data_IF_065148828641
#
_entry.id   IF_065148828641
#
_cell.length_a   1.000
_cell.length_b   1.000
_cell.length_c   1.000
_cell.angle_alpha   90.00
_cell.angle_beta   90.00
_cell.angle_gamma   90.00
#
_symmetry.space_group_name_H-M   'P 1'
#
loop_
_entity.id
_entity.type
_entity.pdbx_description
1 polymer ?
#
# COMPACT_ATOMS: atom_id res chain seq x y z
N UNK A 1 46.95 32.86 60.93
CA UNK A 1 46.64 31.86 60.04
C UNK A 1 44.86 31.38 61.00
N UNK A 2 44.29 31.53 59.74
CA UNK A 2 42.24 31.63 59.83
C UNK A 2 42.47 30.11 59.70
N UNK A 3 41.34 29.29 60.68
CA UNK A 3 41.55 27.16 60.43
C UNK A 3 40.14 28.03 59.67
N UNK A 4 40.31 26.75 58.64
CA UNK A 4 39.29 26.53 58.00
C UNK A 4 38.05 25.51 58.70
N UNK A 5 36.89 25.83 58.91
CA UNK A 5 36.22 24.73 59.64
C UNK A 5 35.52 24.58 58.53
N UNK A 6 35.73 22.81 58.25
CA UNK A 6 34.93 21.92 57.84
C UNK A 6 33.34 22.18 57.51
N UNK A 7 32.17 22.07 56.57
CA UNK A 7 31.24 22.08 56.74
C UNK A 7 31.13 20.79 56.76
N UNK A 8 29.94 20.46 57.76
CA UNK A 8 29.61 18.76 57.69
C UNK A 8 28.88 18.31 56.71
N UNK A 9 29.20 17.48 55.89
CA UNK A 9 28.58 16.85 54.66
C UNK A 9 26.84 16.25 55.17
N UNK A 10 26.01 16.88 54.42
CA UNK A 10 24.65 16.00 54.57
C UNK A 10 24.51 14.79 54.38
N UNK A 11 23.91 14.02 55.31
CA UNK A 11 24.23 12.54 54.89
C UNK A 11 23.38 12.19 53.72
N UNK A 12 24.27 11.00 52.97
CA UNK A 12 23.42 10.78 51.22
C UNK A 12 22.36 9.96 51.99
N UNK A 13 21.22 9.71 51.51
CA UNK A 13 20.12 9.14 51.96
C UNK A 13 20.37 7.64 50.71
N UNK A 14 20.44 6.79 51.51
CA UNK A 14 20.55 5.47 51.05
C UNK A 14 19.19 5.20 50.70
N UNK A 15 19.23 4.68 48.95
CA UNK A 15 18.46 4.41 47.89
C UNK A 15 18.03 3.05 48.62
N UNK A 16 16.98 2.99 48.50
CA UNK A 16 16.27 1.79 48.58
C UNK A 16 16.21 0.91 47.50
N UNK A 17 16.31 -0.44 47.83
CA UNK A 17 16.60 -1.37 46.60
C UNK A 17 15.11 -1.35 45.36
N UNK A 18 14.01 -1.02 46.01
CA UNK A 18 13.06 -0.54 45.53
C UNK A 18 12.93 0.52 44.69
N UNK A 19 13.67 1.64 44.86
CA UNK A 19 13.66 3.06 43.92
C UNK A 19 15.10 2.96 42.92
N UNK A 20 15.54 1.86 43.31
CA UNK A 20 16.52 1.22 41.82
C UNK A 20 15.95 0.45 40.78
N UNK A 21 15.22 -0.72 41.14
CA UNK A 21 14.64 -1.15 40.42
C UNK A 21 13.72 -0.60 39.24
N UNK A 22 12.70 0.13 39.65
CA UNK A 22 11.60 1.25 39.52
C UNK A 22 11.88 1.50 38.04
N UNK A 23 13.15 2.40 37.98
CA UNK A 23 13.44 3.36 36.47
C UNK A 23 13.17 2.20 35.09
N UNK A 24 13.99 1.02 35.86
CA UNK A 24 14.46 0.07 34.41
C UNK A 24 13.19 -0.94 34.18
N UNK A 25 12.57 -0.98 35.30
CA UNK A 25 11.17 -1.74 34.88
C UNK A 25 10.06 -0.71 34.16
N UNK A 26 10.22 0.46 34.60
CA UNK A 26 9.19 2.02 33.99
C UNK A 26 9.81 1.47 31.92
N UNK A 27 11.17 1.58 32.13
CA UNK A 27 11.25 1.76 30.81
C UNK A 27 11.23 0.28 29.84
N UNK A 28 11.48 -0.55 30.43
CA UNK A 28 10.79 -1.91 29.76
C UNK A 28 9.78 -1.82 29.27
N UNK A 29 8.47 -1.40 30.76
CA UNK A 29 7.02 -1.52 29.78
C UNK A 29 6.73 -0.39 28.53
N UNK A 30 7.78 0.79 29.11
CA UNK A 30 7.58 1.71 27.77
C UNK A 30 7.93 1.21 26.56
N UNK A 31 8.96 0.61 26.56
CA UNK A 31 9.62 0.16 25.38
C UNK A 31 8.59 -1.29 24.69
N UNK A 32 8.36 -1.92 25.77
CA UNK A 32 7.15 -3.08 25.27
C UNK A 32 5.89 -2.66 24.65
N UNK A 33 5.62 -1.46 25.39
CA UNK A 33 4.07 -1.12 24.92
C UNK A 33 4.52 -0.39 23.23
N UNK A 34 5.62 0.06 23.13
CA UNK A 34 6.27 1.28 21.85
C UNK A 34 5.98 -0.01 20.60
N UNK A 35 6.94 -1.14 21.34
CA UNK A 35 7.19 -2.04 19.96
C UNK A 35 5.43 -2.39 19.73
N UNK A 36 4.71 -2.98 20.41
CA UNK A 36 3.25 -3.25 20.49
C UNK A 36 2.34 -2.21 19.76
N UNK A 37 2.46 -0.98 19.91
CA UNK A 37 1.83 -0.18 19.11
C UNK A 37 2.29 -0.21 17.61
N UNK A 38 3.46 0.14 17.70
CA UNK A 38 4.14 -0.06 15.98
C UNK A 38 3.81 -1.32 15.59
N UNK A 39 3.96 -2.78 16.13
CA UNK A 39 2.92 -3.75 15.45
C UNK A 39 1.46 -3.53 14.98
N UNK A 40 0.93 -2.85 15.57
CA UNK A 40 -0.70 -2.88 15.73
C UNK A 40 -1.00 -1.29 15.15
N UNK A 41 -0.39 -0.58 15.04
CA UNK A 41 -0.50 0.86 13.69
C UNK A 41 -1.09 0.30 13.14
N UNK A 42 -2.64 0.66 12.44
CA UNK A 42 -2.66 0.33 10.96
C UNK A 42 -1.38 1.15 10.04
N UNK A 43 -0.92 0.52 8.99
CA UNK A 43 -0.53 1.01 8.18
C UNK A 43 -0.92 2.65 8.05
N UNK A 44 0.37 3.55 7.65
CA UNK A 44 -0.78 5.11 7.23
C UNK A 44 -1.63 4.63 5.77
N UNK A 45 -2.81 5.31 5.92
CA UNK A 45 -3.84 5.14 5.10
C UNK A 45 -3.24 5.64 3.38
N UNK A 46 -2.22 5.12 2.63
CA UNK A 46 -1.58 5.86 2.15
C UNK A 46 -2.60 5.73 1.20
N UNK A 47 -3.15 4.83 0.85
CA UNK A 47 -4.20 4.79 -0.59
C UNK A 47 -4.56 6.29 -0.28
N UNK A 48 -5.40 6.72 0.86
CA UNK A 48 -5.95 7.74 0.84
C UNK A 48 -5.49 9.43 0.90
N UNK A 49 -3.96 9.01 0.74
CA UNK A 49 -3.15 10.28 -0.09
C UNK A 49 -3.35 11.13 -1.18
N UNK A 50 -3.53 12.46 -1.73
CA UNK A 50 -3.66 13.21 -2.93
C UNK A 50 -1.94 13.53 -2.95
N UNK A 51 -1.83 13.28 -4.19
CA UNK A 51 -0.68 13.64 -4.54
C UNK A 51 -0.92 15.23 -4.61
N UNK A 52 0.50 15.42 -4.46
CA UNK A 52 0.44 17.51 -3.88
C UNK A 52 1.07 18.18 -5.59
N UNK A 53 1.45 17.02 -6.14
CA UNK A 53 1.88 17.36 -7.78
C UNK A 53 1.43 16.21 -8.33
N UNK A 54 1.45 16.24 -9.92
CA UNK A 54 1.62 15.07 -10.31
C UNK A 54 2.84 15.39 -12.13
N UNK A 55 3.23 14.07 -11.92
CA UNK A 55 4.42 14.01 -12.57
C UNK A 55 5.88 15.17 -12.19
N UNK A 56 6.10 15.34 -10.71
CA UNK A 56 7.04 15.87 -10.27
C UNK A 56 7.65 14.90 -9.16
N UNK A 57 6.98 13.98 -8.46
CA UNK A 57 7.43 13.26 -7.91
C UNK A 57 8.65 12.46 -7.84
N UNK A 58 9.37 12.26 -6.91
CA UNK A 58 11.14 11.74 -7.14
C UNK A 58 10.65 10.22 -7.14
N UNK A 59 10.21 9.84 -6.60
CA UNK A 59 9.73 8.21 -7.49
C UNK A 59 8.66 8.07 -8.11
N UNK A 60 8.64 6.81 -9.28
CA UNK A 60 7.83 7.26 -10.51
C UNK A 60 8.16 5.72 -10.95
N UNK A 61 6.84 5.29 -12.02
CA UNK A 61 7.10 3.87 -12.12
C UNK A 61 5.78 4.00 -12.61
N UNK A 62 5.90 3.22 -14.01
CA UNK A 62 4.87 2.46 -14.38
C UNK A 62 4.93 1.12 -15.15
N UNK A 63 3.86 -0.14 -14.12
CA UNK A 63 3.96 -1.30 -14.10
C UNK A 63 2.28 -1.34 -14.71
N UNK A 64 2.63 -2.74 -15.12
CA UNK A 64 1.76 -3.11 -16.19
C UNK A 64 0.68 -4.24 -15.75
N UNK A 65 -0.61 -3.64 -15.48
CA UNK A 65 -2.17 -4.85 -14.86
C UNK A 65 -2.46 -4.99 -16.14
N UNK A 66 -2.49 -6.51 -16.50
CA UNK A 66 -3.40 -7.03 -17.89
C UNK A 66 -4.40 -7.75 -16.88
N UNK A 67 -5.39 -7.24 -17.43
CA UNK A 67 -6.83 -7.75 -16.71
C UNK A 67 -7.65 -8.76 -17.91
N UNK A 68 -7.84 -10.01 -17.53
CA UNK A 68 -8.45 -11.02 -18.67
C UNK A 68 -9.96 -11.05 -17.88
N UNK A 69 -10.88 -11.74 -18.89
CA UNK A 69 -11.99 -11.82 -18.30
C UNK A 69 -11.98 -13.15 -19.23
N UNK A 70 -12.15 -14.75 -19.15
CA UNK A 70 -12.58 -15.53 -19.81
C UNK A 70 -11.38 -15.69 -21.39
N UNK A 71 -10.17 -15.31 -20.54
CA UNK A 71 -9.08 -14.65 -21.71
C UNK A 71 -9.32 -14.04 -22.39
N UNK A 72 -10.48 -12.59 -22.19
CA UNK A 72 -10.45 -11.99 -23.40
C UNK A 72 -9.85 -10.82 -22.50
N UNK A 73 -8.67 -9.76 -23.06
CA UNK A 73 -8.11 -8.81 -22.75
C UNK A 73 -9.19 -7.63 -22.41
N UNK A 74 -9.12 -6.92 -21.11
CA UNK A 74 -10.35 -5.82 -20.74
C UNK A 74 -8.93 -4.77 -20.26
N UNK A 75 -9.41 -3.51 -20.61
CA UNK A 75 -8.29 -2.36 -20.25
C UNK A 75 -9.07 -1.49 -19.30
N UNK A 76 -7.88 -0.95 -18.32
CA UNK A 76 -8.22 -0.33 -17.55
C UNK A 76 -8.50 1.27 -18.20
N UNK A 77 -9.85 1.57 -17.25
CA UNK A 77 -10.32 3.26 -17.85
C UNK A 77 -8.99 4.15 -17.76
N UNK A 78 -9.14 5.30 -18.14
CA UNK A 78 -8.29 6.51 -17.48
C UNK A 78 -8.84 6.91 -16.88
N UNK A 79 -8.17 8.11 -15.65
CA UNK A 79 -8.72 8.24 -14.68
C UNK A 79 -8.88 7.41 -13.55
N UNK A 80 -8.91 6.47 -13.58
CA UNK A 80 -8.69 5.34 -12.15
C UNK A 80 -7.67 5.71 -11.68
N UNK A 81 -8.04 6.09 -9.87
CA UNK A 81 -7.67 7.16 -8.80
C UNK A 81 -7.19 8.33 -9.15
N UNK A 82 -8.21 9.19 -9.86
CA UNK A 82 -8.05 10.37 -9.94
C UNK A 82 -10.03 10.61 -9.30
N UNK A 83 -10.12 11.65 -8.37
CA UNK A 83 -11.36 12.02 -7.94
C UNK A 83 -11.23 13.69 -7.45
N UNK A 84 -12.42 13.85 -7.06
CA UNK A 84 -12.73 15.35 -6.81
C UNK A 84 -13.45 14.95 -5.49
N UNK A 85 -12.29 15.75 -4.60
CA UNK A 85 -12.46 15.73 -3.17
C UNK A 85 -12.21 17.15 -2.55
N UNK A 86 -13.25 17.76 -2.24
CA UNK A 86 -13.33 18.58 -1.71
C UNK A 86 -13.48 20.36 -2.77
N UNK A 87 -14.03 19.45 -3.40
CA UNK A 87 -13.81 20.75 -5.03
C UNK A 87 -12.55 21.08 -5.02
N UNK A 88 -11.69 20.06 -5.41
CA UNK A 88 -10.43 19.91 -5.79
C UNK A 88 -9.66 18.53 -6.40
N UNK A 89 -9.14 18.81 -7.26
CA UNK A 89 -8.67 17.20 -7.90
C UNK A 89 -7.75 16.73 -6.66
N UNK A 90 -7.93 15.27 -6.56
CA UNK A 90 -7.07 14.46 -5.99
C UNK A 90 -6.64 13.07 -6.66
N UNK A 91 -5.28 13.39 -7.08
CA UNK A 91 -4.87 12.23 -7.70
C UNK A 91 -4.36 11.29 -6.63
N UNK A 92 -4.44 9.74 -6.72
CA UNK A 92 -4.12 9.39 -6.01
C UNK A 92 -2.87 8.74 -6.10
N UNK A 93 -1.76 7.99 -5.32
CA UNK A 93 -0.59 7.64 -5.65
C UNK A 93 -0.24 6.59 -6.69
N UNK A 94 -1.64 5.46 -6.91
CA UNK A 94 -1.94 4.36 -8.03
C UNK A 94 -2.81 4.93 -8.80
N UNK A 95 -2.87 5.62 -9.82
CA UNK A 95 -3.60 6.23 -11.05
C UNK A 95 -3.35 5.82 -12.68
N UNK A 96 -4.12 5.68 -13.45
CA UNK A 96 -4.16 5.83 -14.41
C UNK A 96 -4.14 7.32 -15.53
N UNK A 97 -2.87 7.03 -16.70
CA UNK A 97 -3.69 8.39 -17.32
C UNK A 97 -4.18 8.50 -18.40
N UNK A 98 -4.54 7.10 -19.20
CA UNK A 98 -4.72 6.62 -20.39
C UNK A 98 -5.49 5.30 -20.25
N UNK A 99 -6.37 5.05 -21.17
CA UNK A 99 -6.90 3.61 -21.42
C UNK A 99 -5.75 2.72 -21.56
N UNK A 100 -5.73 1.60 -20.99
CA UNK A 100 -4.61 0.67 -21.33
C UNK A 100 -4.66 -0.69 -20.07
N UNK A 101 -2.99 -0.44 -20.60
CA UNK A 101 -2.93 -2.11 -18.71
C UNK A 101 -1.64 -1.67 -18.05
N UNK A 102 -1.59 -0.06 -18.09
CA UNK A 102 -0.63 0.67 -17.72
C UNK A 102 -0.79 1.72 -16.00
N UNK A 103 -0.20 1.21 -15.25
CA UNK A 103 -0.10 2.10 -14.12
C UNK A 103 0.63 3.01 -14.09
N UNK A 104 0.17 3.77 -13.24
CA UNK A 104 1.11 5.18 -12.79
C UNK A 104 1.31 5.15 -11.54
N UNK A 105 2.39 4.74 -10.39
CA UNK A 105 2.41 4.95 -9.08
C UNK A 105 3.63 6.34 -9.16
N UNK A 106 3.39 7.09 -8.29
CA UNK A 106 4.53 7.87 -7.94
C UNK A 106 3.79 8.52 -6.22
N UNK A 107 5.05 9.34 -5.67
CA UNK A 107 5.93 9.70 -4.48
C UNK A 107 6.37 10.49 -4.76
N UNK A 108 6.53 11.41 -3.37
CA UNK A 108 8.06 11.89 -2.74
C UNK A 108 9.16 10.79 -2.65
N UNK A 109 8.92 9.67 -2.16
CA UNK A 109 10.15 8.51 -2.16
C UNK A 109 9.52 7.27 -2.08
N UNK A 110 10.54 6.38 -2.09
CA UNK A 110 10.23 5.20 -2.91
C UNK A 110 9.11 4.46 -1.57
N UNK A 111 8.16 3.55 -2.54
CA UNK A 111 7.20 3.32 -2.04
C UNK A 111 6.63 1.52 -2.44
N UNK A 112 6.36 0.77 -1.18
CA UNK A 112 5.94 -0.66 -1.68
C UNK A 112 4.27 -0.78 -1.45
N UNK A 113 4.21 -0.42 -2.77
CA UNK A 113 2.44 -0.99 -2.99
C UNK A 113 2.03 -1.87 -3.90
N UNK A 114 1.94 -2.71 -3.83
CA UNK A 114 1.29 -4.53 -4.24
C UNK A 114 -0.53 -4.57 -5.18
N UNK A 115 -0.77 -5.36 -6.01
CA UNK A 115 -1.79 -5.59 -6.40
C UNK A 115 -3.01 -5.22 -5.05
N UNK A 116 -2.79 -6.37 -3.78
CA UNK A 116 -3.88 -5.30 -3.15
C UNK A 116 -4.35 -4.51 -2.74
N UNK A 117 -3.00 -3.53 -2.56
CA UNK A 117 -3.12 -2.14 -2.73
C UNK A 117 -4.43 -1.20 -3.74
N UNK A 118 -3.43 -2.00 -4.97
CA UNK A 118 -4.30 -1.69 -6.23
C UNK A 118 -5.97 -1.81 -6.16
N UNK A 119 -5.77 -3.17 -6.00
CA UNK A 119 -7.51 -3.53 -5.94
C UNK A 119 -7.96 -2.99 -5.06
N UNK A 120 -7.72 -2.77 -4.00
CA UNK A 120 -8.38 -1.50 -2.51
C UNK A 120 -8.89 -0.57 -3.19
N UNK A 121 -8.01 0.26 -4.08
CA UNK A 121 -7.75 1.78 -4.46
C UNK A 121 -9.18 1.42 -5.92
N UNK A 122 -9.22 0.42 -7.04
CA UNK A 122 -9.58 0.73 -7.86
C UNK A 122 -11.05 -0.52 -7.65
N UNK A 123 -11.14 -1.65 -7.15
CA UNK A 123 -12.37 -1.78 -6.89
C UNK A 123 -13.38 -0.88 -5.80
N UNK A 124 -14.96 -1.15 -6.45
CA UNK A 124 -15.86 -0.64 -5.45
C UNK A 124 -16.03 -1.51 -4.36
N UNK A 125 -15.83 -1.39 -3.11
CA UNK A 125 -15.84 -2.02 -2.18
C UNK A 125 -15.57 -3.37 -2.12
N UNK A 126 -14.11 -3.94 -2.68
CA UNK A 126 -13.82 -5.06 -3.44
C UNK A 126 -14.60 -5.82 -3.91
N UNK A 127 -15.64 -5.38 -4.71
CA UNK A 127 -16.70 -6.06 -5.06
C UNK A 127 -16.88 -5.97 -6.38
N UNK A 128 -16.57 -4.89 -6.91
CA UNK A 128 -16.53 -4.65 -8.50
C UNK A 128 -15.22 -3.68 -8.86
N UNK A 129 -15.54 -4.00 -10.24
CA UNK A 129 -14.12 -3.23 -11.04
C UNK A 129 -14.98 -3.08 -12.05
N UNK A 130 -14.16 -1.48 -12.56
CA UNK A 130 -14.75 -1.17 -14.04
C UNK A 130 -13.55 -1.26 -15.36
N UNK A 131 -13.94 -1.94 -15.78
CA UNK A 131 -13.11 -2.02 -17.31
C UNK A 131 -13.49 -1.16 -18.55
N UNK A 132 -12.39 -1.29 -19.56
CA UNK A 132 -12.91 -0.77 -20.78
C UNK A 132 -12.45 -2.24 -21.77
N UNK A 133 -14.02 -2.62 -22.32
CA UNK A 133 -14.14 -3.30 -23.38
C UNK A 133 -13.83 -2.95 -24.62
N UNK A 134 -12.46 -3.38 -25.86
CA UNK A 134 -12.13 -2.92 -26.99
C UNK A 134 -12.38 -3.62 -28.16
N UNK A 135 -13.64 -4.90 -28.20
CA UNK A 135 -13.92 -5.94 -29.07
C UNK A 135 -14.21 -5.63 -30.55
N UNK A 136 -14.64 -4.03 -30.60
CA UNK A 136 -15.20 -3.44 -31.73
C UNK A 136 -14.07 -2.16 -32.29
N UNK A 137 -13.14 -2.18 -31.51
CA UNK A 137 -12.90 -0.99 -32.17
C UNK A 137 -13.29 0.31 -31.66
N UNK A 138 -14.02 0.18 -30.59
CA UNK A 138 -14.59 0.80 -29.67
C UNK A 138 -14.59 0.64 -28.28
N UNK A 139 -14.66 2.07 -27.18
CA UNK A 139 -13.92 1.57 -25.65
C UNK A 139 -15.27 1.61 -25.39
N UNK A 140 -16.15 0.77 -24.81
CA UNK A 140 -17.10 0.69 -23.80
C UNK A 140 -16.59 0.14 -22.52
N UNK A 141 -17.32 1.07 -22.22
CA UNK A 141 -17.10 0.94 -20.09
C UNK A 141 -17.97 -0.15 -19.96
N UNK A 142 -17.40 -1.04 -18.99
CA UNK A 142 -18.04 -2.29 -18.40
C UNK A 142 -17.54 -2.24 -16.84
N UNK A 143 -18.92 -3.19 -16.53
CA UNK A 143 -18.86 -3.04 -14.70
C UNK A 143 -18.58 -4.64 -14.48
N UNK A 144 -17.72 -5.34 -13.60
CA UNK A 144 -17.58 -6.73 -13.38
C UNK A 144 -17.76 -6.98 -12.47
N UNK A 145 -18.39 -7.80 -11.74
CA UNK A 145 -18.75 -8.36 -10.27
C UNK A 145 -17.72 -9.04 -10.32
N UNK A 146 -16.87 -8.82 -8.74
CA UNK A 146 -15.40 -10.11 -8.63
C UNK A 146 -16.14 -11.31 -8.06
N UNK A 147 -17.48 -11.40 -7.65
CA UNK A 147 -17.93 -12.52 -6.53
C UNK A 147 -18.40 -13.66 -7.43
N UNK A 148 -18.57 -12.80 -9.40
CA UNK A 148 -18.83 -13.78 -10.96
C UNK A 148 -17.70 -14.65 -10.93
N UNK A 149 -16.60 -14.22 -10.37
CA UNK A 149 -15.49 -14.63 -10.71
C UNK A 149 -14.70 -15.43 -9.75
N UNK A 150 -13.65 -16.85 -10.47
CA UNK A 150 -12.68 -17.32 -9.90
C UNK A 150 -11.67 -16.66 -9.88
N UNK A 151 -10.77 -15.50 -9.36
CA UNK A 151 -9.65 -15.17 -9.58
C UNK A 151 -8.26 -15.50 -9.53
N UNK A 152 -7.40 -15.11 -10.24
CA UNK A 152 -6.42 -15.79 -10.68
C UNK A 152 -5.17 -14.88 -10.60
N UNK A 153 -3.85 -14.65 -9.99
CA UNK A 153 -3.08 -13.95 -9.78
C UNK A 153 -1.72 -14.52 -10.50
N UNK A 154 -0.91 -13.50 -11.34
CA UNK A 154 0.48 -14.13 -11.51
C UNK A 154 1.58 -12.54 -11.58
N UNK A 155 2.75 -12.61 -11.77
CA UNK A 155 3.05 -11.57 -12.35
C UNK A 155 4.64 -12.21 -12.95
N UNK A 156 5.22 -11.60 -13.47
CA UNK A 156 6.52 -11.13 -14.31
C UNK A 156 7.68 -10.25 -13.80
N UNK A 157 8.48 -10.90 -13.62
CA UNK A 157 9.53 -10.02 -13.17
C UNK A 157 11.15 -10.45 -13.70
N UNK A 158 11.91 -10.09 -13.36
CA UNK A 158 13.27 -10.50 -14.07
C UNK A 158 13.59 -11.95 -14.50
N UNK A 159 13.07 -12.76 -13.62
CA UNK A 159 13.35 -13.97 -14.30
C UNK A 159 12.66 -14.62 -15.50
N UNK A 160 12.13 -14.17 -16.36
CA UNK A 160 11.14 -14.51 -17.74
C UNK A 160 10.25 -15.83 -17.36
N UNK A 161 9.59 -15.91 -16.12
CA UNK A 161 8.39 -16.70 -16.10
C UNK A 161 7.55 -16.07 -15.52
N UNK A 162 6.24 -16.30 -15.26
CA UNK A 162 4.91 -16.32 -14.56
C UNK A 162 4.58 -16.77 -13.51
N UNK A 163 4.69 -15.94 -12.75
CA UNK A 163 4.97 -16.73 -11.31
C UNK A 163 3.33 -16.71 -10.86
N UNK A 164 2.73 -17.91 -10.52
CA UNK A 164 0.91 -17.66 -10.32
C UNK A 164 1.13 -17.76 -8.89
N UNK A 165 -0.13 -16.72 -8.13
CA UNK A 165 -0.06 -16.52 -6.63
C UNK A 165 -1.82 -16.50 -6.65
N UNK A 166 -2.21 -17.53 -5.33
CA UNK A 166 -3.17 -18.11 -4.57
C UNK A 166 -3.88 -16.67 -4.05
N UNK A 167 -3.47 -16.02 -3.59
CA UNK A 167 -3.92 -14.59 -3.17
C UNK A 167 -2.54 -13.22 -3.28
N UNK A 168 -4.16 -12.57 -3.65
CA UNK A 168 -3.33 -10.67 -3.89
C UNK A 168 -2.39 -10.54 -3.08
N UNK A 169 -2.92 -10.48 -1.54
CA UNK A 169 -1.77 -10.01 -0.17
C UNK A 169 -0.34 -10.89 -0.29
N UNK A 170 0.15 -12.09 -1.28
CA UNK A 170 1.18 -12.65 -1.42
C UNK A 170 1.99 -11.92 -2.57
N UNK A 171 1.40 -11.25 -3.18
CA UNK A 171 2.00 -11.13 -4.11
C UNK A 171 3.38 -9.49 -3.79
N UNK A 172 4.99 -9.55 -4.53
CA UNK A 172 5.80 -8.82 -4.43
C UNK A 172 5.04 -7.53 -4.37
N UNK A 173 5.72 -5.95 -4.05
CA UNK A 173 5.26 -5.03 -4.11
C UNK A 173 5.75 -4.27 -5.81
N UNK A 174 5.06 -3.61 -6.64
CA UNK A 174 5.55 -3.58 -7.70
C UNK A 174 6.62 -2.96 -7.64
N UNK A 175 7.39 -2.91 -8.93
CA UNK A 175 8.24 -2.87 -9.41
C UNK A 175 8.27 -1.68 -11.06
N UNK A 176 9.56 -1.34 -11.46
CA UNK A 176 9.64 -0.74 -12.50
C UNK A 176 9.03 -1.35 -13.75
N UNK A 177 9.24 -2.50 -14.23
CA UNK A 177 9.18 -3.45 -15.31
C UNK A 177 8.51 -4.55 -14.88
N UNK A 178 7.57 -4.63 -13.60
CA UNK A 178 6.61 -5.52 -13.18
C UNK A 178 5.66 -5.68 -14.00
N UNK A 179 5.03 -6.97 -14.93
CA UNK A 179 4.13 -6.90 -15.11
C UNK A 179 2.84 -8.19 -14.11
N UNK A 180 1.91 -7.45 -14.21
CA UNK A 180 0.98 -8.26 -13.41
C UNK A 180 -0.11 -8.82 -14.17
N UNK A 181 -0.83 -10.17 -14.27
CA UNK A 181 -1.89 -10.53 -14.74
C UNK A 181 -2.66 -11.27 -14.10
N UNK A 182 -4.05 -10.48 -13.73
CA UNK A 182 -5.18 -10.87 -13.30
C UNK A 182 -5.91 -11.53 -14.13
N UNK A 183 -6.64 -12.51 -13.90
CA UNK A 183 -7.36 -13.60 -14.84
C UNK A 183 -8.82 -13.76 -14.20
N UNK A 184 -9.98 -13.60 -14.76
CA UNK A 184 -11.10 -13.30 -13.58
C UNK A 184 -11.99 -14.46 -14.64
N UNK A 185 -11.81 -15.70 -14.01
CA UNK A 185 -12.84 -17.21 -15.03
C UNK A 185 -14.29 -17.08 -14.18
N UNK A 186 -15.43 -17.04 -15.38
CA UNK A 186 -16.75 -16.90 -14.68
C UNK A 186 -17.07 -18.12 -14.04
N UNK A 187 -17.42 -18.21 -12.85
CA UNK A 187 -18.10 -19.14 -12.44
C UNK A 187 -19.29 -20.03 -13.22
N UNK A 188 -18.80 -21.26 -13.92
CA UNK A 188 -20.16 -21.64 -13.91
C UNK A 188 -21.24 -21.93 -13.09
N UNK A 189 -22.55 -20.79 -13.06
CA UNK A 189 -23.52 -21.57 -12.21
C UNK A 189 -23.55 -23.37 -12.29
N UNK A 190 -23.67 -23.98 -11.56
CA UNK A 190 -23.90 -25.50 -11.13
C UNK A 190 -25.55 -25.31 -10.77
#
# INVERSE_FOLDING_TARGET
MPKRRFKPTKPTKKIGKKQLLLPPVMIGIATLAGIIIMQFSPPPQVLGICLKAHNVETFNIYPVVQIFEDDKQKYLPEGMGKEIKDGKECIHLIHTDEVGDRIHIEYIRPIRLTINDFMQLYSVDNKAITVINNETGSFKKEILTLDDYDIQYSYFSENNEFTQISNSTLMPPFTKDMVVKIELKSKMWK
#
